data_IF_310617889538
#
_entry.id   IF_310617889538
#
_cell.length_a   1.000
_cell.length_b   1.000
_cell.length_c   1.000
_cell.angle_alpha   90.00
_cell.angle_beta   90.00
_cell.angle_gamma   90.00
#
_symmetry.space_group_name_H-M   'P 1'
#
loop_
_entity.id
_entity.type
_entity.pdbx_description
1 polymer ?
#
# COMPACT_ATOMS: atom_id res chain seq x y z
N UNK A 1 38.62 9.30 -22.53
CA UNK A 1 38.06 8.06 -21.99
C UNK A 1 38.07 7.98 -20.29
N UNK A 2 37.27 8.27 -19.32
CA UNK A 2 36.07 8.07 -19.52
C UNK A 2 35.37 9.47 -18.63
N UNK A 3 35.18 10.40 -18.95
CA UNK A 3 34.29 12.14 -18.99
C UNK A 3 32.81 11.36 -18.60
N UNK A 4 32.31 9.82 -19.60
CA UNK A 4 31.16 9.86 -19.64
C UNK A 4 30.76 8.43 -18.49
N UNK A 5 31.69 8.02 -17.47
CA UNK A 5 31.07 7.33 -16.39
C UNK A 5 30.20 8.08 -15.33
N UNK A 6 30.66 9.12 -14.88
CA UNK A 6 30.38 9.94 -13.85
C UNK A 6 28.92 10.51 -14.27
N UNK A 7 28.75 10.52 -15.55
CA UNK A 7 27.44 11.22 -16.19
C UNK A 7 26.07 10.04 -16.10
N UNK A 8 26.41 8.90 -15.77
CA UNK A 8 25.30 8.01 -15.60
C UNK A 8 24.70 8.01 -14.15
N UNK A 9 25.51 8.06 -12.85
CA UNK A 9 24.45 8.38 -11.41
C UNK A 9 23.47 9.53 -11.58
N UNK A 10 23.54 10.51 -12.49
CA UNK A 10 22.77 11.38 -12.40
C UNK A 10 21.56 11.59 -13.47
N UNK A 11 20.70 10.10 -13.47
CA UNK A 11 19.34 9.92 -13.73
C UNK A 11 18.36 10.49 -13.03
N UNK A 12 18.15 11.84 -12.82
CA UNK A 12 17.02 12.19 -12.44
C UNK A 12 16.22 11.28 -10.83
N UNK A 13 16.50 11.48 -9.66
CA UNK A 13 15.89 11.20 -8.71
C UNK A 13 14.66 12.05 -9.14
N UNK A 14 13.69 11.74 -9.54
CA UNK A 14 12.34 12.63 -9.72
C UNK A 14 12.27 12.98 -8.53
N UNK A 15 12.49 14.69 -8.52
CA UNK A 15 11.80 14.99 -6.78
C UNK A 15 11.22 14.75 -6.36
N UNK A 16 10.97 13.86 -5.38
CA UNK A 16 9.31 13.31 -5.13
C UNK A 16 8.84 14.38 -4.24
N UNK A 17 7.61 14.44 -4.53
CA UNK A 17 6.88 15.20 -4.20
C UNK A 17 7.31 15.72 -2.25
N UNK A 18 7.43 16.56 -1.75
CA UNK A 18 7.89 16.69 -0.26
C UNK A 18 7.04 15.82 0.79
N UNK A 19 5.31 16.42 0.30
CA UNK A 19 4.37 15.37 0.74
C UNK A 19 4.07 13.79 0.94
N UNK A 20 5.13 13.11 -0.66
CA UNK A 20 5.02 12.02 -0.41
C UNK A 20 5.97 11.54 0.23
N UNK A 21 7.13 11.78 0.33
CA UNK A 21 8.06 11.78 1.12
C UNK A 21 7.50 11.70 3.14
N UNK A 22 7.00 12.67 3.10
CA UNK A 22 5.99 13.06 4.64
C UNK A 22 5.19 11.81 4.61
N UNK A 23 4.67 11.81 4.28
CA UNK A 23 3.51 10.42 3.46
C UNK A 23 4.02 8.79 3.98
N UNK A 24 4.92 8.82 3.06
CA UNK A 24 5.32 7.32 3.16
C UNK A 24 6.57 7.23 4.33
N UNK A 25 7.06 7.94 4.87
CA UNK A 25 7.96 8.11 6.76
C UNK A 25 6.86 8.07 7.30
N UNK A 26 5.70 8.41 7.34
CA UNK A 26 4.82 8.27 8.69
C UNK A 26 4.20 6.50 8.22
N UNK A 27 3.50 6.55 7.00
CA UNK A 27 3.10 5.06 6.39
C UNK A 27 3.65 3.70 7.25
N UNK A 28 4.98 4.06 6.87
CA UNK A 28 6.48 3.09 7.17
C UNK A 28 6.48 2.85 8.87
N UNK A 29 6.30 4.18 9.00
CA UNK A 29 6.31 3.66 10.93
C UNK A 29 5.50 3.07 11.38
N UNK A 30 4.25 3.50 11.01
CA UNK A 30 3.01 3.21 11.33
C UNK A 30 3.22 1.50 10.88
N UNK A 31 3.01 0.93 9.86
CA UNK A 31 2.96 -0.32 9.19
C UNK A 31 4.47 -0.80 10.28
N UNK A 32 5.67 -0.57 10.49
CA UNK A 32 6.65 -0.85 11.35
C UNK A 32 6.21 -1.26 12.65
N UNK A 33 5.54 -0.30 13.74
CA UNK A 33 4.96 -0.20 14.28
C UNK A 33 3.69 -1.42 14.72
N UNK A 34 2.90 -1.64 13.72
CA UNK A 34 2.04 -2.69 13.70
C UNK A 34 2.47 -4.25 13.55
N UNK A 35 3.38 -4.51 12.69
CA UNK A 35 4.03 -5.72 12.58
C UNK A 35 4.93 -5.73 13.72
N UNK A 36 5.41 -5.30 14.50
CA UNK A 36 6.01 -5.26 15.90
C UNK A 36 5.64 -5.18 17.04
N UNK A 37 4.40 -4.63 17.42
CA UNK A 37 3.72 -4.25 18.50
C UNK A 37 2.35 -4.57 18.41
N UNK A 38 1.91 -5.01 17.36
CA UNK A 38 0.21 -5.15 17.45
C UNK A 38 0.16 -6.79 16.74
N UNK A 39 0.81 -7.78 16.26
CA UNK A 39 1.16 -9.11 15.32
C UNK A 39 0.49 -8.24 14.34
N UNK A 40 1.21 -7.39 13.70
CA UNK A 40 0.58 -7.17 12.27
C UNK A 40 -1.13 -6.42 12.07
N UNK A 41 -1.99 -6.75 12.84
CA UNK A 41 -2.98 -6.08 12.92
C UNK A 41 -2.92 -4.79 12.45
N UNK A 42 -3.76 -4.53 11.34
CA UNK A 42 -3.79 -3.02 10.35
C UNK A 42 -4.55 -1.36 11.85
N UNK A 43 -3.88 -0.63 11.57
CA UNK A 43 -3.62 0.44 12.30
C UNK A 43 -5.33 1.39 11.86
N UNK A 44 -5.39 2.05 12.02
CA UNK A 44 -6.45 3.35 11.86
C UNK A 44 -5.25 4.38 10.95
N UNK A 45 -4.27 3.98 10.96
CA UNK A 45 -3.34 4.80 10.01
C UNK A 45 -3.07 3.65 8.81
N UNK A 46 -3.68 2.55 8.59
CA UNK A 46 -3.67 1.80 7.35
C UNK A 46 -4.42 1.66 6.95
N UNK A 47 -6.22 2.73 7.13
CA UNK A 47 -7.59 2.13 7.11
C UNK A 47 -7.86 3.57 6.87
N UNK A 48 -7.59 3.79 5.12
CA UNK A 48 -8.19 5.71 5.56
C UNK A 48 -9.63 5.18 5.33
N UNK A 49 -10.42 6.55 5.34
CA UNK A 49 -12.19 6.23 4.94
C UNK A 49 -12.07 6.90 3.25
N UNK A 50 -12.66 6.23 2.86
CA UNK A 50 -12.61 6.70 1.13
C UNK A 50 -13.96 7.56 0.77
N UNK A 51 -14.26 8.80 0.35
CA UNK A 51 -14.88 9.43 0.03
C UNK A 51 -14.78 9.56 -1.39
N UNK A 52 -16.18 9.60 -2.37
CA UNK A 52 -15.98 10.04 -3.83
C UNK A 52 -16.03 12.06 -3.75
N UNK A 53 -15.57 12.39 -4.68
CA UNK A 53 -15.28 13.95 -4.63
C UNK A 53 -16.97 14.23 -4.78
N UNK A 54 -18.08 14.15 -4.80
CA UNK A 54 -18.79 14.24 -3.92
C UNK A 54 -19.12 14.44 -2.24
N UNK A 55 -18.40 13.99 -2.03
CA UNK A 55 -18.12 14.08 -0.44
C UNK A 55 -19.33 13.27 0.07
N UNK A 56 -19.74 11.76 -0.52
CA UNK A 56 -20.48 10.67 0.06
C UNK A 56 -19.25 9.91 0.02
N UNK A 57 -19.38 9.33 1.47
CA UNK A 57 -18.36 8.08 1.80
C UNK A 57 -18.83 6.70 1.40
N UNK A 58 -18.04 5.71 1.23
CA UNK A 58 -18.23 4.90 0.38
C UNK A 58 -17.28 3.63 1.12
N UNK A 59 -16.68 4.17 2.38
CA UNK A 59 -16.00 3.33 3.31
C UNK A 59 -15.36 4.01 4.20
N UNK A 60 -15.87 3.69 5.75
CA UNK A 60 -15.16 3.83 6.68
C UNK A 60 -13.57 4.01 7.39
N UNK A 61 -13.30 2.66 6.20
CA UNK A 61 -11.83 2.24 7.14
C UNK A 61 -11.40 1.11 5.65
N UNK A 62 -10.83 1.23 4.42
CA UNK A 62 -10.23 0.58 3.66
C UNK A 62 -8.92 0.29 4.11
N UNK A 63 -8.98 -1.60 4.16
CA UNK A 63 -7.37 -1.79 4.49
C UNK A 63 -6.48 -1.90 3.21
N UNK A 64 -5.54 -0.70 3.10
CA UNK A 64 -4.54 -0.74 1.88
C UNK A 64 -3.34 -1.19 2.35
N UNK A 65 -2.60 -1.57 1.18
CA UNK A 65 -0.95 -2.15 1.24
C UNK A 65 0.12 -0.40 0.33
N UNK A 66 0.44 -0.69 0.98
CA UNK A 66 1.56 0.33 0.24
C UNK A 66 3.01 -0.36 -0.86
N UNK A 67 2.48 0.06 -1.94
CA UNK A 67 3.50 -0.70 -2.89
C UNK A 67 5.11 -0.42 -2.97
N UNK A 68 5.69 -1.75 -2.76
CA UNK A 68 7.23 -1.66 -3.11
C UNK A 68 7.56 -1.13 -4.89
N UNK A 69 8.21 -0.44 -5.35
CA UNK A 69 9.27 -0.27 -6.33
C UNK A 69 9.74 -1.74 -7.47
N UNK A 70 9.82 -2.54 -6.34
CA UNK A 70 10.58 -3.80 -6.81
C UNK A 70 9.88 -4.93 -6.27
N UNK A 71 8.30 -5.49 -6.22
CA UNK A 71 8.18 -6.17 -5.34
C UNK A 71 8.25 -7.63 -5.91
N UNK A 72 9.19 -8.12 -6.88
CA UNK A 72 9.57 -9.01 -7.08
C UNK A 72 10.12 -10.07 -6.35
N UNK A 73 10.88 -9.86 -5.56
CA UNK A 73 11.47 -10.43 -4.04
C UNK A 73 10.33 -11.21 -3.20
N UNK A 74 9.31 -10.09 -2.90
CA UNK A 74 8.31 -10.24 -2.10
C UNK A 74 7.43 -10.61 -2.22
N UNK A 75 7.21 -11.06 -3.93
CA UNK A 75 5.76 -11.77 -4.56
C UNK A 75 6.43 -13.63 -4.79
N UNK A 76 7.95 -13.64 -4.63
CA UNK A 76 8.57 -14.62 -5.03
C UNK A 76 8.28 -15.26 -3.17
N UNK A 77 8.87 -14.77 -2.19
CA UNK A 77 8.36 -15.09 -0.98
C UNK A 77 7.44 -15.55 -0.20
N UNK A 78 6.44 -14.50 0.04
CA UNK A 78 5.12 -14.66 -0.05
C UNK A 78 4.69 -16.07 -0.76
N UNK A 79 4.70 -16.15 -1.97
CA UNK A 79 4.42 -17.24 -2.92
C UNK A 79 4.69 -18.79 -2.05
N UNK A 80 5.92 -18.35 -1.51
CA UNK A 80 6.70 -19.62 -1.57
C UNK A 80 5.93 -20.28 -0.12
N UNK A 81 6.11 -18.91 0.71
CA UNK A 81 5.25 -19.94 2.31
C UNK A 81 3.69 -19.84 1.88
N UNK A 82 2.92 -19.55 1.84
CA UNK A 82 1.54 -19.72 0.96
C UNK A 82 1.47 -20.90 0.36
N UNK A 83 2.72 -21.70 -0.06
CA UNK A 83 2.65 -23.03 -0.83
C UNK A 83 3.21 -24.06 0.24
N UNK A 84 4.12 -23.62 0.50
CA UNK A 84 4.99 -24.53 1.47
C UNK A 84 4.47 -24.40 2.95
N UNK A 85 3.74 -23.21 3.54
CA UNK A 85 3.51 -23.77 4.99
C UNK A 85 1.73 -23.73 5.10
N UNK A 86 1.59 -25.08 5.58
CA UNK A 86 0.37 -25.48 5.36
C UNK A 86 -0.64 -24.70 6.57
N UNK A 87 0.10 -24.85 7.70
CA UNK A 87 -0.12 -23.86 8.83
C UNK A 87 -1.06 -22.70 8.67
N UNK A 88 -1.86 -22.06 8.85
CA UNK A 88 -2.08 -20.52 8.71
C UNK A 88 -1.57 -20.14 9.94
N UNK A 89 -0.90 -20.51 11.25
CA UNK A 89 -0.47 -19.97 12.07
C UNK A 89 1.00 -20.03 11.78
N UNK A 90 1.57 -20.33 11.46
CA UNK A 90 2.54 -20.54 11.19
C UNK A 90 3.56 -19.26 9.99
N UNK A 91 2.40 -19.48 8.91
CA UNK A 91 2.12 -18.42 7.41
C UNK A 91 2.06 -17.19 8.42
N UNK A 92 1.17 -16.60 8.87
CA UNK A 92 1.48 -15.68 9.47
C UNK A 92 1.97 -14.94 10.32
N UNK A 93 2.95 -16.01 11.35
CA UNK A 93 4.24 -15.73 12.47
C UNK A 93 5.37 -15.46 11.17
N UNK A 94 5.63 -16.29 10.20
CA UNK A 94 6.44 -15.64 9.47
C UNK A 94 6.30 -14.33 8.79
N UNK A 95 5.29 -14.38 8.18
CA UNK A 95 4.77 -12.84 7.13
C UNK A 95 5.11 -11.65 8.82
N UNK A 96 5.07 -12.29 9.98
CA UNK A 96 5.23 -10.81 10.82
C UNK A 96 6.47 -10.71 11.02
N UNK A 97 7.05 -12.19 11.07
CA UNK A 97 8.75 -11.93 11.42
C UNK A 97 9.45 -11.38 10.17
N UNK A 98 9.09 -11.38 9.29
CA UNK A 98 9.47 -10.94 7.95
C UNK A 98 9.12 -9.12 7.53
N UNK A 99 7.90 -8.94 7.81
CA UNK A 99 7.72 -7.77 7.53
C UNK A 99 8.08 -6.60 8.90
N UNK A 100 8.13 -7.06 9.99
CA UNK A 100 8.57 -6.45 10.72
C UNK A 100 9.96 -6.00 10.84
N UNK A 101 11.07 -6.64 10.53
CA UNK A 101 12.46 -6.39 9.90
C UNK A 101 12.87 -5.35 9.34
N UNK A 102 13.07 -5.09 8.06
CA UNK A 102 13.71 -4.10 7.34
C UNK A 102 12.65 -3.87 6.32
N UNK A 103 11.78 -4.63 5.98
CA UNK A 103 10.69 -4.25 5.08
C UNK A 103 10.38 -3.26 5.01
N UNK A 104 9.81 -2.08 5.98
CA UNK A 104 9.42 -0.55 6.27
C UNK A 104 10.37 0.50 6.72
N UNK A 105 11.96 0.14 6.91
CA UNK A 105 13.07 0.69 6.99
C UNK A 105 13.08 1.55 6.12
N UNK A 106 12.91 1.45 4.93
CA UNK A 106 13.45 2.24 3.52
C UNK A 106 11.98 3.12 2.90
N UNK A 107 11.91 4.57 3.48
CA UNK A 107 10.79 5.19 2.09
C UNK A 107 11.04 5.19 0.91
N UNK A 108 12.30 4.97 0.23
CA UNK A 108 12.57 4.78 -1.35
C UNK A 108 12.22 3.73 -1.23
N UNK A 109 11.56 2.33 -1.02
CA UNK A 109 11.51 1.39 -1.54
C UNK A 109 9.99 1.07 -1.81
N UNK A 110 9.30 2.31 -1.61
CA UNK A 110 7.95 2.31 -2.17
C UNK A 110 7.80 3.38 -3.37
N UNK A 111 6.51 3.20 -4.20
CA UNK A 111 6.01 4.33 -5.36
C UNK A 111 5.03 5.11 -4.93
N UNK A 112 4.74 5.40 -3.61
CA UNK A 112 3.42 5.99 -3.19
C UNK A 112 1.76 5.50 -3.55
N UNK A 113 1.91 4.45 -4.58
CA UNK A 113 0.47 4.15 -4.80
C UNK A 113 0.39 3.48 -3.59
N UNK A 114 -1.02 2.92 -3.20
CA UNK A 114 -1.94 1.75 -2.35
C UNK A 114 -2.70 0.74 -2.94
N UNK A 115 -2.32 -0.28 -2.70
CA UNK A 115 -3.72 -1.30 -3.36
C UNK A 115 -4.04 -1.88 -2.69
N UNK A 116 -5.48 -1.90 -3.13
CA UNK A 116 -6.90 -2.79 -1.73
C UNK A 116 -7.64 -3.80 -2.52
N UNK A 117 -7.16 -5.37 -1.76
CA UNK A 117 -8.06 -6.34 -2.38
C UNK A 117 -9.60 -6.49 -1.89
N UNK A 118 -10.11 -6.73 -2.72
CA UNK A 118 -11.82 -6.47 -2.84
C UNK A 118 -12.47 -8.08 -3.70
N UNK A 119 -13.41 -8.44 -2.89
CA UNK A 119 -14.31 -9.73 -3.48
C UNK A 119 -14.73 -8.99 -4.85
N UNK A 120 -14.94 -10.17 -5.75
CA UNK A 120 -15.47 -9.35 -7.17
C UNK A 120 -16.16 -8.92 -7.45
N UNK A 121 -17.22 -9.31 -6.51
CA UNK A 121 -18.95 -8.55 -6.41
C UNK A 121 -18.90 -7.65 -5.00
N UNK A 122 -17.88 -6.64 -4.57
CA UNK A 122 -18.10 -5.86 -4.04
C UNK A 122 -18.47 -4.89 -4.13
N UNK A 123 -19.63 -4.08 -3.57
CA UNK A 123 -20.33 -2.97 -3.84
C UNK A 123 -19.40 -1.73 -3.83
N UNK A 124 -18.41 -1.66 -2.83
CA UNK A 124 -17.43 -0.75 -2.37
C UNK A 124 -16.53 -0.61 -3.74
N UNK A 125 -15.61 -1.70 -4.38
CA UNK A 125 -14.94 -1.57 -4.99
C UNK A 125 -15.33 -1.27 -6.43
N UNK A 126 -16.92 -2.28 -6.67
CA UNK A 126 -17.09 -1.16 -8.20
C UNK A 126 -18.17 -0.04 -7.75
N UNK A 127 -18.47 0.97 -6.91
CA UNK A 127 -18.59 1.99 -6.52
C UNK A 127 -17.48 2.75 -7.10
N UNK A 128 -16.06 2.48 -6.12
CA UNK A 128 -14.82 3.11 -6.20
C UNK A 128 -13.85 2.83 -7.83
N UNK A 129 -14.37 1.77 -8.50
CA UNK A 129 -13.85 2.07 -10.03
C UNK A 129 -14.59 2.13 -10.78
N UNK A 130 -16.12 2.56 -10.70
CA UNK A 130 -16.79 3.31 -11.53
C UNK A 130 -16.54 4.60 -11.63
N UNK A 131 -16.28 5.62 -10.74
CA UNK A 131 -16.26 6.68 -10.45
C UNK A 131 -14.76 7.05 -10.67
N UNK A 132 -13.64 6.14 -10.55
CA UNK A 132 -12.37 6.28 -11.20
C UNK A 132 -11.93 7.26 -10.34
N UNK A 133 -11.68 8.20 -9.17
CA UNK A 133 -11.36 8.56 -8.56
C UNK A 133 -11.83 8.53 -7.26
N UNK A 134 -11.08 8.73 -6.07
CA UNK A 134 -12.07 9.29 -4.76
C UNK A 134 -10.88 10.00 -3.87
N UNK A 135 -11.34 10.33 -2.49
CA UNK A 135 -10.37 11.06 -1.99
C UNK A 135 -10.19 9.78 -0.14
N UNK A 136 -8.63 10.18 0.04
CA UNK A 136 -8.56 8.48 0.83
C UNK A 136 -8.26 9.77 1.93
N UNK A 137 -9.08 9.66 3.32
CA UNK A 137 -8.56 10.49 4.74
C UNK A 137 -8.18 9.66 5.43
N UNK A 138 -6.72 9.68 6.09
CA UNK A 138 -6.10 9.65 7.29
C UNK A 138 -6.17 9.99 8.24
N UNK A 139 -6.06 9.30 9.48
CA UNK A 139 -6.12 9.98 11.01
C UNK A 139 -5.31 9.29 11.73
N UNK A 140 -4.46 9.09 12.37
CA UNK A 140 -3.71 8.31 13.27
C UNK A 140 -2.55 9.30 13.98
N UNK A 141 -2.75 8.98 15.55
CA UNK A 141 -1.24 9.57 16.22
C UNK A 141 -1.24 11.00 15.97
N UNK A 142 -2.03 12.00 16.32
CA UNK A 142 -2.00 13.30 15.66
C UNK A 142 -1.54 13.73 14.04
N UNK A 143 -1.17 13.07 13.66
CA UNK A 143 -1.47 12.91 11.91
C UNK A 143 -2.45 13.06 11.30
N UNK A 144 -2.96 13.51 10.05
CA UNK A 144 -3.89 12.88 9.54
C UNK A 144 -2.94 13.77 7.68
N UNK A 145 -3.86 13.14 6.89
CA UNK A 145 -3.39 12.98 5.36
C UNK A 145 -4.59 13.04 4.74
N UNK A 146 -4.91 14.19 3.99
CA UNK A 146 -5.75 14.02 2.70
C UNK A 146 -5.47 13.98 1.17
N UNK A 147 -5.98 12.56 0.53
CA UNK A 147 -4.80 12.40 -0.45
C UNK A 147 -6.33 11.99 -1.73
N UNK A 148 -6.67 13.41 -2.87
CA UNK A 148 -7.24 12.87 -3.77
C UNK A 148 -6.44 11.70 -4.58
N UNK A 149 -7.09 10.78 -5.04
CA UNK A 149 -6.33 9.54 -6.01
C UNK A 149 -7.74 9.10 -7.25
N UNK A 150 -6.48 9.06 -8.67
CA UNK A 150 -7.19 8.16 -8.81
C UNK A 150 -7.49 6.76 -8.61
N UNK A 151 -8.25 6.42 -9.14
CA UNK A 151 -8.52 4.96 -9.14
C UNK A 151 -8.99 3.89 -10.19
N UNK A 152 -7.43 2.55 -10.16
CA UNK A 152 -7.94 1.73 -11.33
C UNK A 152 -7.79 0.55 -11.03
N UNK A 153 -8.16 -0.54 -11.93
CA UNK A 153 -7.78 -1.86 -11.54
C UNK A 153 -6.65 -2.40 -12.00
N UNK A 154 -6.15 -3.37 -11.07
CA UNK A 154 -4.77 -3.99 -11.78
C UNK A 154 -5.25 -5.72 -12.09
N UNK A 155 -4.13 -5.42 -13.83
CA UNK A 155 -4.11 -6.49 -14.29
C UNK A 155 -3.63 -7.41 -13.32
N UNK A 156 -4.19 -9.06 -13.97
CA UNK A 156 -4.08 -10.37 -12.79
C UNK A 156 -2.52 -10.73 -13.18
N UNK A 157 -1.94 -10.44 -13.95
CA UNK A 157 -0.95 -10.84 -14.34
C UNK A 157 0.35 -9.90 -14.28
N UNK A 158 -0.10 -8.74 -13.88
CA UNK A 158 0.61 -7.74 -13.80
C UNK A 158 1.63 -8.37 -12.01
N UNK A 159 2.48 -7.78 -11.56
CA UNK A 159 2.90 -7.88 -10.55
C UNK A 159 2.43 -7.26 -8.75
N UNK A 160 1.89 -6.03 -9.22
CA UNK A 160 1.14 -5.07 -8.36
C UNK A 160 -0.16 -5.90 -7.60
N UNK A 161 -0.67 -7.06 -8.71
CA UNK A 161 -1.90 -7.53 -8.37
C UNK A 161 -1.13 -8.83 -7.54
N UNK A 162 -0.03 -9.39 -7.89
CA UNK A 162 -0.08 -11.09 -7.54
C UNK A 162 1.44 -10.25 -5.70
N UNK A 163 1.73 -9.19 -5.77
CA UNK A 163 1.97 -8.72 -4.51
C UNK A 163 1.11 -8.75 -3.24
N UNK A 164 0.03 -7.64 -3.84
CA UNK A 164 -1.41 -7.65 -2.96
C UNK A 164 -2.14 -8.78 -2.90
N UNK A 165 -2.37 -9.63 -3.71
CA UNK A 165 -2.96 -11.18 -3.77
C UNK A 165 -2.29 -11.80 -2.34
N UNK A 166 -1.03 -12.11 -2.53
CA UNK A 166 -0.05 -12.99 -1.94
C UNK A 166 0.06 -12.09 -0.02
N UNK A 167 0.60 -11.23 -0.39
CA UNK A 167 0.41 -10.73 0.59
C UNK A 167 -0.84 -10.58 1.83
N UNK A 168 -1.85 -11.08 1.54
CA UNK A 168 -3.41 -11.00 1.80
C UNK A 168 -3.32 -12.44 2.27
N UNK A 169 -3.06 -12.74 1.25
CA UNK A 169 -3.58 -14.49 1.68
C UNK A 169 -2.33 -14.96 2.97
N UNK A 170 -1.42 -14.72 2.96
CA UNK A 170 -0.67 -14.85 4.49
C UNK A 170 -1.39 -14.63 5.44
N UNK A 171 -2.11 -13.59 5.46
CA UNK A 171 -3.30 -13.34 6.67
C UNK A 171 -4.69 -13.73 6.82
N UNK A 172 -4.90 -13.97 5.70
CA UNK A 172 -6.37 -14.72 5.37
C UNK A 172 -5.83 -15.75 4.29
N UNK A 173 -5.93 -16.68 5.13
CA UNK A 173 -6.20 -18.56 4.74
C UNK A 173 -7.22 -18.45 4.05
N UNK A 174 -8.36 -17.96 4.72
CA UNK A 174 -9.21 -18.35 3.36
C UNK A 174 -9.77 -17.04 2.23
N UNK A 175 -8.81 -16.51 1.55
CA UNK A 175 -9.15 -15.44 0.84
C UNK A 175 -9.68 -16.49 -0.43
N UNK A 176 -10.42 -15.98 -1.38
CA UNK A 176 -11.09 -15.92 -2.42
C UNK A 176 -10.12 -15.88 -3.40
N UNK A 177 -10.11 -16.73 -4.39
CA UNK A 177 -9.50 -16.59 -6.32
C UNK A 177 -10.43 -15.40 -6.72
N UNK A 178 -11.72 -15.45 -6.42
CA UNK A 178 -12.13 -14.30 -7.31
C UNK A 178 -12.37 -13.12 -6.56
N UNK A 179 -11.36 -12.56 -6.91
CA UNK A 179 -11.20 -11.13 -6.02
C UNK A 179 -10.45 -10.19 -7.43
N UNK A 180 -10.36 -8.86 -7.27
CA UNK A 180 -9.83 -7.23 -7.62
C UNK A 180 -9.07 -6.94 -6.84
N UNK A 181 -7.78 -6.25 -7.22
CA UNK A 181 -6.86 -5.26 -7.14
C UNK A 181 -7.25 -4.05 -7.35
N UNK A 182 -7.58 -2.78 -6.27
CA UNK A 182 -7.78 -1.71 -6.87
C UNK A 182 -6.52 -0.91 -6.56
N UNK A 183 -6.04 -0.13 -7.51
CA UNK A 183 -4.95 0.99 -7.11
C UNK A 183 -5.46 1.98 -6.93
N UNK A 184 -4.79 2.85 -5.45
CA UNK A 184 -5.26 4.44 -5.60
C UNK A 184 -3.77 5.22 -5.63
N UNK A 185 -3.91 5.95 -6.52
CA UNK A 185 -2.31 6.40 -7.25
C UNK A 185 -2.55 7.85 -6.65
N UNK A 186 -2.13 8.62 -5.43
CA UNK A 186 -2.47 10.06 -5.03
C UNK A 186 -2.51 11.33 -6.04
N UNK A 187 -3.06 12.15 -6.52
CA UNK A 187 -2.58 13.30 -6.78
C UNK A 187 -2.08 14.14 -5.35
N UNK A 188 -0.30 13.93 -5.90
CA UNK A 188 0.67 14.75 -4.37
C UNK A 188 0.39 16.29 -4.72
N UNK A 189 -0.33 16.89 -5.62
CA UNK A 189 -0.62 18.67 -6.06
C UNK A 189 -1.43 19.08 -5.33
N UNK A 190 -2.74 17.68 -5.19
CA UNK A 190 -3.43 18.24 -4.63
C UNK A 190 -3.87 17.44 -3.30
N UNK A 191 -2.69 16.87 -2.75
CA UNK A 191 -2.97 16.80 -1.53
C UNK A 191 -2.73 17.93 -0.07
N UNK A 192 -3.13 17.00 1.18
CA UNK A 192 -2.92 18.07 2.42
C UNK A 192 -2.18 17.18 3.38
N UNK A 193 -2.10 17.82 4.41
CA UNK A 193 -1.78 17.21 5.89
C UNK A 193 -2.12 17.83 7.06
N UNK A 194 -2.33 17.43 8.50
CA UNK A 194 -2.53 18.42 9.27
C UNK A 194 -1.57 17.70 10.08
N UNK A 195 -0.64 18.20 11.71
CA UNK A 195 -0.19 19.43 11.01
C UNK A 195 0.68 19.31 9.69
N UNK A 196 0.66 20.54 9.06
CA UNK A 196 1.43 20.49 7.97
C UNK A 196 3.23 20.50 8.50
N UNK A 197 3.82 19.50 7.73
CA UNK A 197 5.22 19.80 7.73
C UNK A 197 6.14 21.23 7.23
N UNK A 198 5.23 21.83 6.72
CA UNK A 198 5.17 23.04 5.98
C UNK A 198 4.73 24.63 6.56
#
# INVERSE_FOLDING_TARGET
MDDKIVARDSMQRNERHPLQDHFLGWQCRVREYAMRNNDGRPTPGMCPRASLESGIEVAAGLTLLLLPLEPHESIQQFRFWSQKTHDPQERYKKAIEWLSSAFYQHIEDFNGVMTGLFPKESATGDTLLKNGSCTLEFNYQQQSFKLPCSVGEMSKEGEDFDFTYWHNFLFNPYLSPEVRVLSFEPDWSAASAEPSQF
#
